data_IF_171835528013
#
_entry.id   IF_171835528013
#
_cell.length_a   1.000
_cell.length_b   1.000
_cell.length_c   1.000
_cell.angle_alpha   90.00
_cell.angle_beta   90.00
_cell.angle_gamma   90.00
#
_symmetry.space_group_name_H-M   'P 1'
#
loop_
_entity.id
_entity.type
_entity.pdbx_description
1 polymer ?
#
# COMPACT_ATOMS: atom_id res chain seq x y z
N UNK A 1 -0.54 4.85 -6.21
CA UNK A 1 1.09 4.51 -5.89
C UNK A 1 1.87 3.36 -4.53
N UNK A 2 1.31 4.22 -3.43
CA UNK A 2 1.65 3.42 -1.87
C UNK A 2 0.95 2.50 -1.51
N UNK A 3 -0.31 2.52 -2.09
CA UNK A 3 -0.92 0.51 -1.99
C UNK A 3 -0.11 -0.48 -2.79
N UNK A 4 0.30 -0.05 -4.20
CA UNK A 4 1.06 -1.33 -5.07
C UNK A 4 2.19 -1.61 -4.33
N UNK A 5 3.16 -0.23 -4.12
CA UNK A 5 4.52 -0.48 -3.36
C UNK A 5 4.05 -1.37 -1.89
N UNK A 6 3.39 -1.52 -1.30
CA UNK A 6 2.95 -2.08 -0.24
C UNK A 6 2.90 -3.66 -0.54
N UNK A 7 2.55 -3.67 -1.89
CA UNK A 7 2.64 -5.17 -1.91
C UNK A 7 3.26 -5.77 -2.60
N UNK A 8 3.97 -4.87 -3.94
CA UNK A 8 5.37 -5.18 -4.59
C UNK A 8 6.82 -4.90 -4.06
N UNK A 9 6.61 -4.16 -3.15
CA UNK A 9 8.04 -3.75 -2.69
C UNK A 9 9.14 -3.26 -3.31
N UNK A 10 8.59 -3.11 -4.34
CA UNK A 10 9.65 -2.42 -5.63
C UNK A 10 8.91 -1.13 -6.12
N UNK A 11 10.05 -0.07 -6.59
CA UNK A 11 9.67 0.97 -6.85
C UNK A 11 9.19 1.06 -7.83
N UNK A 12 10.52 0.50 -8.73
CA UNK A 12 9.79 0.51 -10.27
C UNK A 12 8.54 -0.59 -10.73
N UNK A 13 8.31 -1.90 -10.00
CA UNK A 13 7.02 -2.40 -10.12
C UNK A 13 5.93 -1.83 -9.88
N UNK A 14 6.44 -0.92 -9.05
CA UNK A 14 4.59 0.00 -8.14
C UNK A 14 4.40 1.05 -8.99
N UNK A 15 5.67 1.47 -10.05
CA UNK A 15 5.23 2.51 -11.38
C UNK A 15 4.58 1.73 -11.89
N UNK A 16 5.11 1.24 -12.66
CA UNK A 16 4.67 -0.21 -13.60
C UNK A 16 3.36 -0.10 -13.75
N UNK A 17 2.51 -0.44 -12.06
CA UNK A 17 1.52 -0.76 -11.50
C UNK A 17 0.83 0.28 -11.65
N UNK A 18 0.81 1.39 -11.64
CA UNK A 18 0.05 2.73 -11.21
C UNK A 18 -0.03 2.65 -13.02
N UNK A 19 1.19 2.89 -13.78
CA UNK A 19 0.79 3.11 -14.94
C UNK A 19 -0.31 2.38 -15.58
N UNK A 20 -0.23 0.64 -15.28
CA UNK A 20 -1.16 -0.01 -15.73
C UNK A 20 -2.89 0.12 -15.32
N UNK A 21 -2.56 0.47 -14.29
CA UNK A 21 -4.04 0.85 -13.07
C UNK A 21 -4.30 1.62 -13.59
N UNK A 22 -3.88 2.77 -14.53
CA UNK A 22 -4.46 4.27 -15.12
C UNK A 22 -5.02 4.23 -16.08
N UNK A 23 -3.97 2.89 -17.24
CA UNK A 23 -4.79 2.98 -18.31
C UNK A 23 -6.15 2.13 -18.34
N UNK A 24 -6.02 0.83 -17.27
CA UNK A 24 -7.13 0.19 -17.34
C UNK A 24 -8.48 0.62 -16.77
N UNK A 25 -7.92 2.02 -15.98
CA UNK A 25 -9.26 2.97 -15.22
C UNK A 25 -9.71 3.56 -16.57
N UNK A 26 -8.65 3.99 -17.38
CA UNK A 26 -9.37 4.76 -18.40
C UNK A 26 -10.31 3.93 -19.12
N UNK A 27 -9.81 2.88 -19.70
CA UNK A 27 -10.36 2.07 -20.63
C UNK A 27 -11.72 1.65 -20.26
N UNK A 28 -12.21 1.00 -18.67
CA UNK A 28 -13.64 0.86 -18.23
C UNK A 28 -14.42 1.85 -17.96
N UNK A 29 -13.80 3.09 -17.95
CA UNK A 29 -14.45 3.98 -17.50
C UNK A 29 -15.74 4.45 -17.93
N UNK A 30 -15.69 4.02 -19.08
CA UNK A 30 -16.95 4.11 -19.88
C UNK A 30 -18.29 2.91 -19.27
N UNK A 31 -17.95 1.99 -18.97
CA UNK A 31 -18.44 1.12 -18.37
C UNK A 31 -18.57 1.29 -16.43
N UNK A 32 -18.39 1.79 -16.10
CA UNK A 32 -18.07 1.79 -14.60
C UNK A 32 -19.37 2.45 -14.02
N UNK A 33 -20.36 1.79 -13.48
CA UNK A 33 -21.29 1.87 -12.52
C UNK A 33 -21.04 2.71 -11.15
N UNK A 34 -21.74 3.54 -11.22
CA UNK A 34 -21.85 4.37 -9.48
C UNK A 34 -22.23 3.62 -8.24
N UNK A 35 -21.81 2.38 -8.20
CA UNK A 35 -22.68 1.79 -6.93
C UNK A 35 -21.61 1.44 -6.09
N UNK A 36 -20.62 2.54 -5.64
CA UNK A 36 -19.61 2.28 -4.36
C UNK A 36 -18.48 3.31 -4.38
N UNK A 37 -17.87 3.01 -4.07
CA UNK A 37 -16.71 4.83 -3.97
C UNK A 37 -15.90 4.25 -5.32
N UNK A 38 -15.41 4.85 -6.17
CA UNK A 38 -14.84 4.83 -7.05
C UNK A 38 -12.93 5.00 -6.51
N UNK A 39 -12.86 4.90 -5.42
CA UNK A 39 -11.63 4.61 -5.07
C UNK A 39 -10.97 3.51 -4.39
N UNK A 40 -12.18 2.55 -4.14
CA UNK A 40 -12.57 1.49 -3.91
C UNK A 40 -12.25 0.16 -5.40
N UNK A 41 -13.07 0.44 -6.19
CA UNK A 41 -12.83 0.33 -7.49
C UNK A 41 -10.89 0.14 -8.25
N UNK A 42 -10.82 1.54 -8.23
CA UNK A 42 -9.52 1.92 -8.65
C UNK A 42 -8.57 1.12 -7.60
N UNK A 43 -8.35 0.74 -6.49
CA UNK A 43 -7.47 -0.25 -5.46
C UNK A 43 -7.60 -1.25 -5.85
N UNK A 44 -8.85 -1.95 -6.20
CA UNK A 44 -9.02 -3.15 -6.53
C UNK A 44 -8.48 -3.79 -8.26
N UNK A 45 -8.32 -2.80 -8.57
CA UNK A 45 -7.91 -2.97 -9.81
C UNK A 45 -5.88 -2.74 -9.52
N UNK A 46 -5.42 -2.50 -8.75
CA UNK A 46 -4.48 -1.80 -8.17
C UNK A 46 -3.76 -2.81 -7.47
N UNK A 47 -4.90 -3.53 -6.71
CA UNK A 47 -4.58 -4.72 -6.12
C UNK A 47 -4.10 -6.26 -6.81
N UNK A 48 -4.82 -6.36 -7.72
CA UNK A 48 -4.82 -7.22 -8.92
C UNK A 48 -3.67 -7.08 -9.70
N UNK A 49 -3.55 -6.65 -9.91
CA UNK A 49 -2.44 -6.25 -10.89
C UNK A 49 -1.17 -6.34 -10.02
N UNK A 50 -1.16 -6.07 -8.83
CA UNK A 50 0.14 -6.30 -7.96
C UNK A 50 0.65 -7.64 -7.52
N UNK A 51 -0.67 -8.37 -7.31
CA UNK A 51 -1.19 -9.78 -6.86
C UNK A 51 -0.46 -10.43 -8.25
N UNK A 52 -0.99 -10.00 -9.67
CA UNK A 52 -0.06 -10.57 -10.49
C UNK A 52 1.45 -10.70 -10.86
N UNK A 53 1.84 -9.23 -10.58
CA UNK A 53 3.20 -9.04 -10.38
C UNK A 53 3.93 -9.47 -10.09
N UNK A 54 3.77 -10.14 -8.84
CA UNK A 54 3.92 -11.11 -7.42
C UNK A 54 4.20 -12.44 -7.81
N UNK A 55 3.08 -12.81 -8.88
CA UNK A 55 3.10 -14.14 -9.61
C UNK A 55 4.23 -14.88 -10.79
N UNK A 56 4.05 -13.80 -11.33
CA UNK A 56 4.78 -13.41 -12.54
C UNK A 56 6.59 -13.79 -12.13
N UNK A 57 7.26 -13.11 -10.90
CA UNK A 57 8.16 -12.72 -10.31
C UNK A 57 8.86 -13.86 -9.65
N UNK A 58 7.68 -14.79 -9.18
CA UNK A 58 7.78 -15.75 -8.30
C UNK A 58 8.24 -15.84 -6.66
N UNK A 59 8.08 -14.63 -6.17
CA UNK A 59 8.94 -14.38 -5.03
C UNK A 59 8.73 -12.44 -4.58
N UNK A 60 8.13 -12.53 -3.62
CA UNK A 60 7.98 -11.02 -2.75
C UNK A 60 10.24 -11.04 -2.58
N UNK A 61 10.31 -10.50 -3.10
CA UNK A 61 12.08 -10.12 -3.06
C UNK A 61 11.91 -8.85 -1.91
N UNK A 62 13.12 -9.09 -1.03
CA UNK A 62 12.47 -7.99 0.22
C UNK A 62 13.05 -6.87 -0.21
N UNK A 63 12.15 -5.58 0.29
CA UNK A 63 12.40 -4.46 -0.45
C UNK A 63 14.26 -3.81 -0.28
N UNK A 64 14.78 -3.46 -1.54
CA UNK A 64 15.75 -3.17 -1.82
C UNK A 64 15.70 -1.54 -1.04
N UNK A 65 16.54 -1.37 0.20
CA UNK A 65 16.47 -0.10 1.22
C UNK A 65 16.46 1.31 0.36
N UNK A 66 17.54 0.73 -0.79
CA UNK A 66 18.46 1.57 -1.39
C UNK A 66 17.56 2.00 -2.24
N UNK A 67 16.60 1.51 -2.98
CA UNK A 67 15.48 2.11 -3.93
C UNK A 67 14.48 2.98 -3.29
N UNK A 68 14.28 2.70 -2.35
CA UNK A 68 13.58 4.07 -1.43
C UNK A 68 14.64 5.37 -0.80
N UNK A 69 15.24 5.09 -0.54
CA UNK A 69 16.34 5.97 -0.18
C UNK A 69 16.68 7.29 -1.45
N UNK A 70 16.95 6.49 -2.53
CA UNK A 70 17.42 7.66 -3.49
C UNK A 70 15.75 8.03 -4.03
N UNK A 71 14.94 7.80 -4.24
CA UNK A 71 13.72 8.66 -4.67
C UNK A 71 13.12 9.53 -3.93
N UNK A 72 13.01 9.22 -2.53
CA UNK A 72 12.62 10.16 -1.04
C UNK A 72 13.33 11.10 -1.40
N UNK A 73 15.25 10.86 -1.50
CA UNK A 73 15.75 12.04 -1.74
C UNK A 73 15.96 13.38 -2.07
N UNK A 74 15.33 12.72 -3.62
CA UNK A 74 15.30 13.73 -4.54
C UNK A 74 13.99 14.71 -4.57
N UNK A 75 12.82 14.27 -3.83
CA UNK A 75 12.06 14.56 -3.69
C UNK A 75 11.72 15.92 -2.41
N UNK A 76 11.53 17.14 -2.81
CA UNK A 76 11.79 18.17 -1.52
C UNK A 76 11.00 18.17 -0.41
N UNK A 77 9.57 17.53 -1.03
CA UNK A 77 8.51 17.44 -0.02
C UNK A 77 8.71 16.43 0.92
N UNK A 78 9.21 15.87 0.71
CA UNK A 78 9.66 14.50 2.04
C UNK A 78 10.14 15.22 2.64
N UNK A 79 9.60 15.18 4.16
CA UNK A 79 11.05 15.58 5.64
C UNK A 79 11.97 14.11 5.40
N UNK A 80 12.66 14.48 7.13
CA UNK A 80 13.61 13.40 7.23
C UNK A 80 12.44 12.66 8.01
N UNK A 81 12.10 13.01 8.92
CA UNK A 81 10.46 12.44 9.08
C UNK A 81 9.88 11.26 8.97
N UNK A 82 8.97 12.03 7.54
CA UNK A 82 8.38 11.02 6.69
C UNK A 82 9.28 9.50 6.18
N UNK A 83 10.53 10.24 6.06
CA UNK A 83 11.41 8.70 5.59
C UNK A 83 11.71 8.18 6.98
N UNK A 84 11.63 8.51 7.71
CA UNK A 84 11.81 7.19 9.27
C UNK A 84 10.55 6.69 9.45
N UNK A 85 9.19 7.45 9.24
CA UNK A 85 7.98 7.17 9.20
C UNK A 85 8.12 5.80 8.33
N UNK A 86 8.04 6.06 6.96
CA UNK A 86 7.68 5.56 5.94
C UNK A 86 9.04 4.11 6.25
N UNK A 87 10.60 4.22 6.24
CA UNK A 87 11.19 3.34 6.84
C UNK A 87 10.47 2.12 7.86
N UNK A 88 9.88 2.76 8.43
CA UNK A 88 9.32 2.04 9.88
C UNK A 88 7.71 1.03 9.87
N UNK A 89 7.00 1.75 9.02
CA UNK A 89 6.15 1.22 8.39
C UNK A 89 6.20 0.04 7.33
N UNK A 90 7.28 -0.27 6.52
CA UNK A 90 7.72 -1.06 5.53
C UNK A 90 8.31 -2.05 6.41
N UNK A 91 9.28 -1.95 7.46
CA UNK A 91 10.15 -2.81 7.79
C UNK A 91 9.99 -3.31 9.18
N UNK A 92 8.88 -3.02 10.18
CA UNK A 92 8.06 -3.07 11.14
C UNK A 92 7.25 -3.69 10.84
N UNK A 93 6.19 -3.54 9.72
CA UNK A 93 4.58 -4.73 9.75
C UNK A 93 5.06 -5.73 9.02
N UNK A 94 3.94 -6.36 8.67
CA UNK A 94 4.08 -7.80 8.64
C UNK A 94 2.88 -7.15 7.12
N UNK A 95 2.98 -8.19 6.27
CA UNK A 95 2.50 -7.37 4.50
C UNK A 95 1.00 -6.78 4.55
N UNK A 96 0.39 -7.91 5.56
CA UNK A 96 -1.06 -7.40 5.50
C UNK A 96 -1.13 -6.16 6.69
N UNK A 97 -0.79 -6.13 7.67
CA UNK A 97 -0.67 -4.97 8.43
C UNK A 97 -0.51 -3.64 7.66
N UNK A 98 0.85 -3.77 6.40
CA UNK A 98 1.42 -2.54 6.04
C UNK A 98 -0.06 -2.04 4.88
N UNK A 99 -0.55 -3.17 4.64
CA UNK A 99 -1.57 -2.84 3.01
C UNK A 99 -2.72 -2.02 3.95
N UNK A 100 -3.21 -2.82 5.42
CA UNK A 100 -4.32 -1.98 5.83
C UNK A 100 -4.22 -0.66 6.61
N UNK A 101 -2.86 -0.58 7.23
CA UNK A 101 -2.16 0.78 7.35
C UNK A 101 -1.79 1.74 6.05
N UNK A 102 -2.05 1.17 5.19
CA UNK A 102 -1.66 2.04 3.84
C UNK A 102 -2.74 2.63 3.44
N UNK A 103 -4.05 1.73 3.29
CA UNK A 103 -5.21 1.45 3.11
C UNK A 103 -6.46 2.78 3.76
N UNK A 104 -5.99 2.45 4.88
CA UNK A 104 -6.83 3.73 6.07
C UNK A 104 -6.19 4.86 6.13
N UNK A 105 -4.63 5.30 6.19
CA UNK A 105 -4.06 6.27 6.39
C UNK A 105 -3.98 6.95 5.03
N UNK A 106 -3.45 6.35 3.85
CA UNK A 106 -3.33 7.45 2.83
C UNK A 106 -4.61 7.62 1.90
N UNK A 107 -6.00 6.08 1.57
CA UNK A 107 -6.99 6.41 0.99
C UNK A 107 -8.08 6.91 1.30
N UNK A 108 -8.18 6.35 3.12
CA UNK A 108 -9.55 6.91 3.98
C UNK A 108 -10.35 6.03 3.92
N UNK A 109 -10.16 4.93 3.22
CA UNK A 109 -10.76 4.12 3.86
C UNK A 109 -11.13 3.05 4.92
N UNK A 110 -12.61 3.17 4.89
CA UNK A 110 -13.04 2.35 6.37
C UNK A 110 -12.51 0.92 6.53
N UNK A 111 -12.51 0.07 7.99
CA UNK A 111 -12.25 -0.95 8.03
C UNK A 111 -12.69 -1.49 7.33
N UNK A 112 -14.26 -1.26 7.47
CA UNK A 112 -15.78 -2.28 6.53
C UNK A 112 -14.76 -2.61 5.07
N UNK A 113 -14.79 -1.45 4.46
CA UNK A 113 -14.30 -1.59 3.30
C UNK A 113 -13.02 -2.14 2.50
N UNK A 114 -11.85 -1.89 3.62
CA UNK A 114 -10.72 -2.61 3.69
C UNK A 114 -10.87 -3.93 3.72
N UNK A 115 -11.68 -4.53 4.70
CA UNK A 115 -12.28 -5.79 4.71
C UNK A 115 -12.28 -6.39 3.40
N UNK A 116 -13.51 -5.92 2.85
CA UNK A 116 -13.94 -6.30 1.55
C UNK A 116 -12.91 -6.21 0.63
N UNK A 117 -12.39 -5.37 0.07
CA UNK A 117 -10.95 -4.80 -0.75
C UNK A 117 -10.27 -6.52 -0.04
N UNK A 118 -9.78 -6.83 0.54
CA UNK A 118 -8.45 -7.61 1.04
C UNK A 118 -9.46 -9.38 1.29
N UNK A 119 -10.51 -9.48 1.02
CA UNK A 119 -11.20 -10.52 1.31
C UNK A 119 -10.87 -10.62 3.16
N UNK A 120 -10.90 -9.93 3.96
CA UNK A 120 -10.94 -10.65 5.33
C UNK A 120 -11.75 -10.12 6.10
N UNK A 121 -12.23 -10.80 6.94
CA UNK A 121 -13.12 -10.49 8.15
C UNK A 121 -12.99 -9.33 9.05
N UNK A 122 -13.73 -8.56 8.89
CA UNK A 122 -13.79 -7.21 9.60
C UNK A 122 -13.00 -7.22 11.18
N UNK A 123 -13.71 -8.11 12.14
CA UNK A 123 -12.36 -8.35 13.30
C UNK A 123 -10.78 -8.61 13.20
N UNK A 124 -10.73 -9.26 11.81
CA UNK A 124 -9.40 -9.39 11.56
C UNK A 124 -8.37 -8.24 11.05
N UNK A 125 -9.30 -7.32 10.38
CA UNK A 125 -8.75 -6.26 10.18
C UNK A 125 -8.32 -4.99 11.11
N UNK A 126 -9.25 -5.34 11.81
CA UNK A 126 -9.25 -3.93 13.14
C UNK A 126 -8.08 -4.89 14.31
N UNK A 127 -7.89 -6.12 14.56
CA UNK A 127 -6.98 -6.73 15.36
C UNK A 127 -5.47 -6.50 14.75
N UNK A 128 -5.30 -6.63 13.47
CA UNK A 128 -4.17 -6.38 12.40
C UNK A 128 -3.66 -4.64 12.60
N UNK A 129 -5.00 -3.90 12.70
CA UNK A 129 -4.42 -2.78 12.58
C UNK A 129 -4.28 -2.11 13.44
N UNK A 130 -4.73 -2.49 14.93
CA UNK A 130 -4.61 -2.07 16.26
C UNK A 130 -2.95 -2.45 16.70
N UNK A 131 -2.53 -4.05 15.91
CA UNK A 131 -1.05 -4.30 16.54
C UNK A 131 -0.31 -3.46 15.64
N UNK A 132 -0.72 -3.12 14.30
CA UNK A 132 0.01 -2.05 13.21
C UNK A 132 0.44 -0.89 14.10
N UNK A 133 -0.71 -0.50 15.24
CA UNK A 133 -0.25 0.91 15.35
C UNK A 133 0.78 0.97 16.63
N UNK A 134 0.75 -0.18 17.52
CA UNK A 134 1.74 -0.23 18.29
C UNK A 134 2.56 -0.77 17.92
N UNK A 135 3.36 -1.31 16.80
CA UNK A 135 4.25 -1.76 16.18
C UNK A 135 4.87 -0.12 15.78
N UNK A 136 4.20 1.10 15.19
CA UNK A 136 4.58 2.01 14.40
C UNK A 136 4.87 2.92 15.85
N UNK A 137 4.08 3.34 17.01
CA UNK A 137 4.37 3.72 18.47
C UNK A 137 5.72 3.16 18.51
N UNK A 138 5.84 2.21 18.68
CA UNK A 138 7.54 1.47 19.43
C UNK A 138 8.28 2.03 18.23
N UNK A 139 8.57 1.81 16.90
CA UNK A 139 9.18 2.31 16.08
C UNK A 139 9.40 3.68 16.38
N UNK A 140 8.73 4.77 16.49
CA UNK A 140 8.50 5.88 16.52
C UNK A 140 9.44 6.11 17.21
N UNK A 141 9.12 5.69 18.77
CA UNK A 141 9.82 5.91 20.40
C UNK A 141 11.26 5.59 20.02
N UNK A 142 11.74 4.44 19.22
CA UNK A 142 13.28 3.95 18.98
C UNK A 142 13.90 4.83 18.03
N UNK A 143 13.07 6.14 17.07
CA UNK A 143 13.79 6.48 16.48
C UNK A 143 14.28 7.89 17.01
N UNK A 144 13.87 8.47 18.40
CA UNK A 144 13.66 9.35 18.94
C UNK A 144 15.32 9.24 19.53
#
# INVERSE_FOLDING_TARGET
>A
YGFALSIVKNAHDAEDILHDACLQVWNAAGGYRRQGKPMAWVLTITRNLAISRLREHGRTEPLVQEDWQDRLADNPAVTHEDRMMLEAVLSALSDEERQIVTLHALTGLRHREIAALLGLPLPTVLSKYSRALKKLQLAWKEAD
#
